data_IF_003937289341
#
_entry.id   IF_003937289341
#
_cell.length_a   1.000
_cell.length_b   1.000
_cell.length_c   1.000
_cell.angle_alpha   90.00
_cell.angle_beta   90.00
_cell.angle_gamma   90.00
#
_symmetry.space_group_name_H-M   'P 1'
#
loop_
_entity.id
_entity.type
_entity.pdbx_description
1 polymer ?
#
# COMPACT_ATOMS: atom_id res chain seq x y z
N UNK A 1 -14.69 -13.74 11.40
CA UNK A 1 -14.93 -13.73 9.73
C UNK A 1 -14.37 -12.05 9.80
N UNK A 2 -13.31 -11.31 9.63
CA UNK A 2 -12.90 -9.83 9.14
C UNK A 2 -13.44 -9.50 8.08
N UNK A 3 -14.22 -8.72 7.82
CA UNK A 3 -14.88 -8.52 6.20
C UNK A 3 -13.63 -7.69 5.64
N UNK A 4 -13.22 -9.21 4.43
CA UNK A 4 -12.19 -8.32 3.68
C UNK A 4 -12.32 -7.15 2.64
N UNK A 5 -13.32 -6.90 2.64
CA UNK A 5 -14.16 -5.97 1.66
C UNK A 5 -14.15 -4.26 2.41
N UNK A 6 -14.75 -4.47 3.71
CA UNK A 6 -14.06 -2.97 4.28
C UNK A 6 -12.80 -2.83 4.60
N UNK A 7 -12.14 -3.84 4.91
CA UNK A 7 -10.59 -3.79 5.14
C UNK A 7 -9.74 -3.03 3.51
N UNK A 8 -10.18 -3.56 2.68
CA UNK A 8 -9.73 -2.87 1.22
C UNK A 8 -10.16 -1.81 1.28
N UNK A 9 -11.37 -1.48 1.45
CA UNK A 9 -12.04 0.02 1.63
C UNK A 9 -11.28 1.20 2.26
N UNK A 10 -11.05 1.04 3.33
CA UNK A 10 -10.59 1.35 4.26
C UNK A 10 -8.90 2.11 3.66
N UNK A 11 -8.19 0.88 3.26
CA UNK A 11 -7.07 1.63 2.74
C UNK A 11 -7.35 1.68 1.50
N UNK A 12 -8.08 1.57 0.73
CA UNK A 12 -8.15 2.66 -0.50
C UNK A 12 -8.16 4.12 -0.21
N UNK A 13 -9.01 4.64 0.91
CA UNK A 13 -9.45 5.83 1.15
C UNK A 13 -8.56 6.32 1.96
N UNK A 14 -7.35 5.63 2.58
CA UNK A 14 -6.12 6.06 3.44
C UNK A 14 -5.37 6.25 2.15
N UNK A 15 -5.13 5.52 1.28
CA UNK A 15 -4.08 5.83 0.15
C UNK A 15 -4.20 6.99 -0.37
N UNK A 16 -5.93 7.18 -0.85
CA UNK A 16 -6.03 9.00 -1.30
C UNK A 16 -5.49 10.04 -0.95
N UNK A 17 -5.30 10.06 0.68
CA UNK A 17 -4.87 10.73 1.28
C UNK A 17 -3.58 10.92 1.87
N UNK A 18 -2.96 9.45 1.96
CA UNK A 18 -1.43 9.33 1.88
C UNK A 18 -0.56 9.70 0.59
N UNK A 19 -1.17 9.19 -0.53
CA UNK A 19 -0.47 9.51 -1.60
C UNK A 19 0.11 10.48 -2.13
N UNK A 20 -0.96 12.20 -2.21
CA UNK A 20 -0.56 12.89 -2.48
C UNK A 20 0.33 13.76 -1.68
N UNK A 21 0.01 13.66 0.06
CA UNK A 21 0.91 13.79 1.31
C UNK A 21 2.29 13.64 1.03
N UNK A 22 2.70 11.72 0.37
CA UNK A 22 3.87 12.12 0.41
C UNK A 22 4.84 12.60 -0.58
N UNK A 23 4.13 12.47 -1.97
CA UNK A 23 4.44 13.01 -3.36
C UNK A 23 4.38 14.53 -2.40
N UNK A 24 3.93 14.96 -1.99
CA UNK A 24 4.41 16.98 -1.24
C UNK A 24 5.84 16.39 -0.47
N UNK A 25 5.68 15.74 0.25
CA UNK A 25 7.26 15.51 1.58
C UNK A 25 8.52 14.91 0.53
N UNK A 26 8.09 14.37 -0.75
CA UNK A 26 9.28 13.77 -1.47
C UNK A 26 10.34 15.02 -1.78
N UNK A 27 11.63 14.98 -1.31
CA UNK A 27 12.62 16.08 -1.62
C UNK A 27 12.55 16.21 -3.43
N UNK A 28 12.79 17.43 -3.78
CA UNK A 28 12.34 17.35 -5.80
C UNK A 28 13.60 16.99 -6.26
N UNK A 29 14.76 16.86 -5.38
CA UNK A 29 16.01 16.57 -6.16
C UNK A 29 16.47 15.17 -6.41
N UNK A 30 15.68 13.99 -5.71
CA UNK A 30 15.93 12.98 -6.42
C UNK A 30 15.13 12.66 -7.57
N UNK A 31 16.07 12.50 -8.78
CA UNK A 31 15.63 11.11 -9.99
C UNK A 31 14.56 10.40 -9.49
N UNK A 32 13.63 10.65 -9.30
CA UNK A 32 12.54 9.20 -9.01
C UNK A 32 12.18 8.34 -10.08
N UNK A 33 11.87 7.56 -10.33
CA UNK A 33 11.88 6.75 -11.56
C UNK A 33 10.39 6.45 -11.59
N UNK A 34 9.28 7.56 -12.69
CA UNK A 34 7.91 7.26 -12.40
C UNK A 34 7.74 6.02 -13.53
N UNK A 35 7.86 5.18 -12.91
CA UNK A 35 7.49 3.68 -13.84
C UNK A 35 6.12 2.94 -13.37
N UNK A 36 5.56 3.05 -14.03
CA UNK A 36 4.46 2.29 -13.73
C UNK A 36 4.80 0.95 -12.94
N UNK A 37 4.35 0.74 -12.33
CA UNK A 37 4.09 -0.96 -11.22
C UNK A 37 3.11 -1.52 -11.50
N UNK A 38 2.68 -2.93 -11.63
CA UNK A 38 1.87 -3.60 -12.09
C UNK A 38 0.72 -3.77 -10.32
N UNK A 39 1.10 -3.41 -9.44
CA UNK A 39 0.04 -2.96 -8.67
C UNK A 39 -0.02 -1.79 -8.12
N UNK A 40 -1.09 -1.09 -7.61
CA UNK A 40 -1.22 0.22 -7.28
C UNK A 40 -0.22 0.00 -5.45
N UNK A 41 -0.43 1.32 -4.95
CA UNK A 41 0.54 1.06 -3.84
C UNK A 41 -0.66 0.60 -2.89
N UNK A 42 -2.09 0.99 -2.78
CA UNK A 42 -2.51 0.28 -2.27
C UNK A 42 -3.41 -1.45 -2.47
N UNK A 43 -3.15 -1.56 -3.28
CA UNK A 43 -3.07 -3.20 -3.41
C UNK A 43 -1.79 -3.56 -2.66
N UNK A 44 -0.79 -3.33 -2.74
CA UNK A 44 0.39 -3.83 -2.00
C UNK A 44 0.21 -3.24 -0.44
N UNK A 45 -0.40 -2.43 -0.04
CA UNK A 45 -0.64 -2.16 1.19
C UNK A 45 -1.47 -3.34 1.80
N UNK A 46 -2.71 -3.30 1.41
CA UNK A 46 -3.93 -4.79 1.34
C UNK A 46 -3.06 -6.04 1.46
N UNK A 47 -1.99 -6.64 0.74
CA UNK A 47 -1.73 -7.58 0.57
C UNK A 47 -0.69 -7.84 2.12
N UNK A 48 0.30 -6.99 2.32
CA UNK A 48 0.84 -6.58 3.54
C UNK A 48 0.16 -6.85 5.00
N UNK A 49 -1.13 -5.88 4.81
CA UNK A 49 -2.01 -6.17 5.77
C UNK A 49 -2.71 -7.81 6.10
N UNK A 50 -3.04 -7.92 5.10
CA UNK A 50 -3.66 -9.55 4.71
C UNK A 50 -2.27 -10.46 5.32
N UNK A 51 -1.56 -10.37 4.92
CA UNK A 51 -0.37 -11.04 5.29
C UNK A 51 -0.18 -11.21 6.53
N UNK A 52 0.01 -10.16 7.27
CA UNK A 52 0.36 -9.62 8.58
C UNK A 52 -0.63 -10.51 9.18
N UNK A 53 -1.88 -10.04 9.65
CA UNK A 53 -3.13 -10.44 9.26
C UNK A 53 -3.54 -12.17 10.04
N UNK A 54 -2.62 -12.72 8.82
CA UNK A 54 -2.72 -14.41 8.32
C UNK A 54 -1.29 -15.28 9.51
N UNK A 55 -0.70 -14.01 9.94
CA UNK A 55 0.04 -14.64 11.11
C UNK A 55 1.19 -15.47 10.68
N UNK A 56 1.13 -15.49 9.22
CA UNK A 56 3.17 -15.71 8.67
C UNK A 56 4.05 -14.60 8.70
N UNK A 57 4.88 -15.19 9.76
CA UNK A 57 6.17 -14.30 10.12
C UNK A 57 6.99 -13.97 8.64
N UNK A 58 7.18 -14.83 7.77
CA UNK A 58 8.56 -14.62 6.79
C UNK A 58 7.56 -15.07 5.03
N UNK A 59 7.86 -14.66 4.26
CA UNK A 59 7.26 -15.08 3.07
C UNK A 59 8.38 -16.28 2.82
N UNK A 60 7.84 -17.40 2.99
CA UNK A 60 8.74 -18.46 2.71
C UNK A 60 9.36 -18.47 0.94
N UNK A 61 10.34 -18.28 0.56
CA UNK A 61 10.75 -18.14 -0.64
C UNK A 61 10.76 -19.78 -1.27
#
# INVERSE_FOLDING_TARGET
MHNSDAVFTDIADFCQVLLPAYKKHRISNFKTKNRAYRFSIGEVMTIIIFFYQSGFRYFKM
#
